data_IF_904265070575
#
_entry.id   IF_904265070575
#
_cell.length_a   1.000
_cell.length_b   1.000
_cell.length_c   1.000
_cell.angle_alpha   90.00
_cell.angle_beta   90.00
_cell.angle_gamma   90.00
#
_symmetry.space_group_name_H-M   'P 1'
#
loop_
_entity.id
_entity.type
_entity.pdbx_description
1 polymer ?
#
# COMPACT_ATOMS: atom_id res chain seq x y z
N UNK A 1 16.97 -1.86 -3.23
CA UNK A 1 16.41 -0.32 -2.74
C UNK A 1 16.19 0.47 -4.02
N UNK A 2 17.27 0.13 -5.28
CA UNK A 2 17.15 0.71 -6.74
C UNK A 2 15.23 0.72 -7.40
N UNK A 3 14.98 -0.49 -7.13
CA UNK A 3 13.51 -0.40 -8.02
C UNK A 3 12.63 0.44 -7.05
N UNK A 4 12.59 0.77 -5.73
CA UNK A 4 11.39 1.34 -4.99
C UNK A 4 11.89 2.53 -5.58
N UNK A 5 13.30 3.38 -5.23
CA UNK A 5 13.73 4.78 -5.28
C UNK A 5 13.50 4.93 -6.90
N UNK A 6 13.95 4.14 -7.74
CA UNK A 6 13.37 4.39 -9.00
C UNK A 6 11.87 4.98 -9.21
N UNK A 7 10.90 3.45 -8.94
CA UNK A 7 9.67 3.82 -9.07
C UNK A 7 9.18 4.89 -8.42
N UNK A 8 9.45 5.21 -7.02
CA UNK A 8 9.14 6.35 -6.48
C UNK A 8 9.27 7.79 -7.13
N UNK A 9 10.31 8.08 -8.12
CA UNK A 9 10.64 9.03 -8.79
C UNK A 9 9.73 8.83 -9.88
N UNK A 10 9.17 8.03 -10.80
CA UNK A 10 8.48 7.83 -11.83
C UNK A 10 6.97 7.88 -11.63
N UNK A 11 6.71 7.57 -10.77
CA UNK A 11 5.09 7.28 -10.55
C UNK A 11 4.77 8.67 -9.34
N UNK A 12 5.20 9.10 -8.80
CA UNK A 12 4.87 9.64 -7.63
C UNK A 12 5.88 11.54 -7.46
N UNK A 13 6.91 10.90 -8.01
CA UNK A 13 8.14 12.75 -8.21
C UNK A 13 9.19 12.79 -7.06
N UNK A 14 8.90 11.18 -5.86
CA UNK A 14 9.71 11.44 -4.93
C UNK A 14 10.86 11.73 -5.10
N UNK A 15 11.65 12.23 -4.80
CA UNK A 15 13.55 12.69 -5.34
C UNK A 15 14.39 11.10 -4.08
N UNK A 16 15.11 10.92 -4.90
CA UNK A 16 16.19 9.85 -4.08
C UNK A 16 16.37 9.75 -2.52
N UNK A 17 16.28 11.58 -2.71
CA UNK A 17 16.85 11.57 -1.14
C UNK A 17 16.31 11.68 -0.08
N UNK A 18 14.95 11.72 -0.59
CA UNK A 18 14.01 10.85 0.14
C UNK A 18 13.45 9.79 0.23
N UNK A 19 13.46 9.12 -1.22
CA UNK A 19 12.86 7.52 -1.35
C UNK A 19 13.89 6.66 -0.52
N UNK A 20 15.23 7.04 -0.14
CA UNK A 20 16.49 6.42 0.31
C UNK A 20 15.84 6.21 2.08
N UNK A 21 15.38 6.88 2.33
CA UNK A 21 14.43 6.79 4.11
C UNK A 21 13.40 5.90 4.39
N UNK A 22 12.52 5.42 3.05
CA UNK A 22 11.81 4.94 2.88
C UNK A 22 12.42 2.94 3.89
N UNK A 23 11.52 2.68 5.02
CA UNK A 23 11.68 1.40 5.58
C UNK A 23 11.09 0.41 5.29
N UNK A 24 11.63 -1.38 5.31
CA UNK A 24 11.35 -1.99 5.14
C UNK A 24 10.21 -2.37 6.26
N UNK A 25 8.84 -2.43 5.88
CA UNK A 25 7.96 -3.06 7.09
C UNK A 25 7.37 -4.59 7.04
N UNK A 26 7.75 -5.20 5.87
CA UNK A 26 7.54 -6.72 5.78
C UNK A 26 7.17 -7.20 5.21
N UNK A 27 6.20 -8.22 4.94
CA UNK A 27 5.88 -8.36 3.16
C UNK A 27 4.16 -9.00 3.04
N UNK A 28 3.23 -8.74 1.92
CA UNK A 28 2.05 -9.11 2.56
C UNK A 28 1.93 -10.56 1.19
N UNK A 29 1.22 -11.36 0.97
CA UNK A 29 0.67 -12.05 -0.09
C UNK A 29 -0.50 -12.24 -0.64
N UNK A 30 -0.60 -12.13 -2.03
CA UNK A 30 -1.38 -11.66 -2.90
C UNK A 30 -2.00 -12.91 -3.69
N UNK A 31 -2.56 -13.87 -2.75
CA UNK A 31 -2.64 -15.26 -3.41
C UNK A 31 -4.50 -15.30 -4.15
N UNK A 32 -4.75 -15.30 -5.46
CA UNK A 32 -6.35 -15.70 -5.65
C UNK A 32 -6.21 -16.25 -6.94
N UNK A 33 -7.43 -16.89 -7.19
CA UNK A 33 -7.57 -17.30 -8.59
C UNK A 33 -7.77 -16.02 -9.65
N UNK A 34 -7.00 -16.14 -11.47
CA UNK A 34 -7.85 -15.26 -12.48
C UNK A 34 -8.11 -16.55 -13.33
N UNK A 35 -8.55 -15.71 -14.53
CA UNK A 35 -8.92 -16.56 -15.46
C UNK A 35 -7.53 -17.53 -16.02
N UNK A 36 -6.65 -16.43 -15.76
CA UNK A 36 -5.16 -17.34 -16.81
C UNK A 36 -4.72 -18.36 -15.76
N UNK A 37 -5.07 -18.73 -14.18
CA UNK A 37 -5.21 -19.54 -13.37
C UNK A 37 -5.10 -19.03 -11.96
N UNK A 38 -3.42 -18.79 -11.42
CA UNK A 38 -3.46 -18.73 -9.96
C UNK A 38 -2.31 -16.98 -10.02
N UNK A 39 -2.90 -16.68 -9.82
CA UNK A 39 -1.93 -14.95 -9.51
C UNK A 39 -1.54 -15.22 -7.65
N UNK A 40 -0.59 -15.22 -7.56
CA UNK A 40 0.13 -15.79 -6.23
C UNK A 40 1.64 -14.82 -6.38
N UNK A 41 1.91 -13.53 -5.82
CA UNK A 41 2.48 -12.79 -5.86
C UNK A 41 3.01 -12.15 -4.61
N UNK A 42 4.28 -11.78 -4.08
CA UNK A 42 4.75 -11.55 -2.66
C UNK A 42 5.04 -9.78 -3.10
N UNK A 43 4.22 -8.98 -2.49
CA UNK A 43 4.61 -7.16 -1.85
C UNK A 43 5.38 -7.26 -0.94
N UNK A 44 6.42 -6.39 -1.29
CA UNK A 44 7.49 -6.05 -0.16
C UNK A 44 7.22 -4.22 0.14
N UNK A 45 6.96 -4.58 1.57
CA UNK A 45 6.01 -3.09 2.07
C UNK A 45 6.97 -1.97 2.69
N UNK A 46 6.38 -1.35 1.84
CA UNK A 46 8.01 -0.06 2.89
C UNK A 46 7.30 1.03 2.89
N UNK A 47 7.49 1.31 4.53
CA UNK A 47 6.65 2.93 5.21
C UNK A 47 8.20 3.82 4.90
N UNK A 48 7.36 4.95 4.32
CA UNK A 48 8.02 5.87 3.85
C UNK A 48 7.47 7.40 4.39
N UNK A 49 7.70 8.07 5.48
CA UNK A 49 6.87 9.61 6.44
C UNK A 49 7.52 10.56 4.94
N UNK A 50 6.66 11.45 4.48
CA UNK A 50 7.11 12.76 3.80
C UNK A 50 6.51 13.99 4.74
N UNK A 51 7.27 15.41 3.94
CA UNK A 51 7.15 16.45 4.72
C UNK A 51 5.77 17.17 4.32
N UNK A 52 5.28 17.43 5.22
CA UNK A 52 3.91 18.14 4.77
C UNK A 52 3.56 18.98 3.60
N UNK A 53 4.67 19.39 3.09
CA UNK A 53 4.53 20.22 2.06
C UNK A 53 4.80 19.32 0.54
N UNK A 54 5.27 18.15 0.78
CA UNK A 54 5.82 17.61 -0.33
C UNK A 54 3.80 17.06 -1.21
N UNK A 55 4.36 17.40 -2.52
CA UNK A 55 3.17 16.71 -2.95
C UNK A 55 3.60 16.31 -4.26
N UNK A 56 3.11 15.14 -4.35
CA UNK A 56 2.96 14.09 -5.44
C UNK A 56 3.12 14.38 -7.08
N UNK A 57 3.63 13.60 -7.91
CA UNK A 57 3.61 14.30 -8.98
C UNK A 57 4.19 12.88 -10.43
N UNK A 58 2.97 12.75 -11.51
CA UNK A 58 3.17 11.89 -12.07
C UNK A 58 4.42 11.98 -13.01
N UNK A 59 5.43 11.25 -13.41
CA UNK A 59 6.63 11.61 -14.35
C UNK A 59 6.49 10.70 -15.64
N UNK A 60 6.19 9.76 -15.90
CA UNK A 60 6.34 8.81 -16.74
C UNK A 60 4.67 8.65 -17.39
N UNK A 61 3.95 8.81 -16.59
CA UNK A 61 1.99 8.78 -17.45
C UNK A 61 1.52 7.64 -16.33
N UNK A 62 1.82 6.82 -16.13
CA UNK A 62 1.58 5.48 -15.19
C UNK A 62 0.37 5.85 -14.23
N UNK A 63 0.80 7.02 -13.80
CA UNK A 63 -0.36 7.76 -12.56
C UNK A 63 -1.48 8.99 -13.05
N UNK A 64 -2.40 8.37 -13.09
CA UNK A 64 -3.60 9.94 -13.40
C UNK A 64 -3.70 10.60 -12.31
N UNK A 65 -3.46 10.17 -11.21
CA UNK A 65 -3.56 11.61 -10.05
C UNK A 65 -3.12 11.04 -8.61
N UNK A 66 -3.51 11.86 -7.95
CA UNK A 66 -2.56 11.44 -6.16
C UNK A 66 -3.97 12.12 -5.52
N UNK A 67 -4.33 12.03 -4.49
CA UNK A 67 -4.94 12.62 -3.33
C UNK A 67 -4.41 12.07 -1.59
N UNK A 68 -4.04 13.17 -0.98
CA UNK A 68 -3.97 13.20 0.62
C UNK A 68 -5.12 12.80 1.26
N UNK A 69 -5.60 11.78 1.69
CA UNK A 69 -6.66 11.03 2.44
C UNK A 69 -6.39 10.96 3.55
N UNK A 70 -7.51 11.35 4.77
CA UNK A 70 -7.59 11.54 6.15
C UNK A 70 -7.51 9.59 6.31
N UNK A 71 -7.00 8.88 7.71
CA UNK A 71 -7.05 7.50 8.07
C UNK A 71 -8.22 6.95 7.78
N UNK A 72 -9.53 8.16 8.90
CA UNK A 72 -10.90 7.68 8.69
C UNK A 72 -11.24 7.42 7.57
N UNK A 73 -11.20 8.01 6.49
CA UNK A 73 -11.87 7.72 4.94
C UNK A 73 -10.94 6.77 4.28
N UNK A 74 -9.62 6.38 4.61
CA UNK A 74 -9.02 5.12 3.63
C UNK A 74 -9.96 3.69 3.92
N UNK A 75 -9.98 4.33 5.58
CA UNK A 75 -10.63 2.97 6.18
C UNK A 75 -12.28 2.84 6.07
N UNK A 76 -12.72 3.81 5.73
CA UNK A 76 -14.45 3.95 4.83
C UNK A 76 -14.01 3.38 3.06
N UNK A 77 -13.50 3.68 2.51
CA UNK A 77 -13.07 3.12 1.07
C UNK A 77 -12.85 1.66 1.27
N UNK A 78 -11.83 1.25 2.11
CA UNK A 78 -11.61 0.13 2.61
C UNK A 78 -12.55 -1.31 2.35
N UNK A 79 -13.55 -0.54 2.86
CA UNK A 79 -15.18 -1.36 3.53
C UNK A 79 -16.02 -1.26 1.96
N UNK A 80 -15.79 -0.02 0.64
CA UNK A 80 -15.91 0.02 -0.14
C UNK A 80 -15.86 -0.47 -1.39
N UNK A 81 -16.42 -1.50 -1.94
CA UNK A 81 -15.74 -2.67 -3.36
C UNK A 81 -15.02 -1.78 -4.62
N UNK A 82 -14.21 -2.62 -4.83
CA UNK A 82 -13.36 -1.80 -5.90
C UNK A 82 -12.96 -0.43 -6.22
N UNK A 83 -12.54 0.25 -4.26
CA UNK A 83 -11.91 1.30 -4.65
C UNK A 83 -10.34 1.34 -4.67
N UNK A 84 -9.68 -0.08 -4.40
CA UNK A 84 -8.61 -0.62 -4.35
C UNK A 84 -8.33 -1.60 -5.38
N UNK A 85 -6.98 -2.23 -5.60
CA UNK A 85 -6.72 -3.01 -6.21
C UNK A 85 -6.53 -3.90 -5.34
N UNK A 86 -6.63 -5.70 -5.32
CA UNK A 86 -6.48 -6.28 -4.17
C UNK A 86 -4.86 -6.28 -3.57
N UNK A 87 -3.95 -6.06 -4.13
CA UNK A 87 -2.77 -6.29 -3.81
C UNK A 87 -2.69 -5.08 -3.08
N UNK A 88 -3.17 -3.70 -3.27
CA UNK A 88 -2.58 -2.23 -2.45
C UNK A 88 -4.10 -2.42 -1.66
N UNK A 89 -5.26 -3.03 -1.66
CA UNK A 89 -5.76 -3.25 -0.28
C UNK A 89 -5.15 -3.72 1.00
N UNK A 90 -4.32 -5.19 0.42
CA UNK A 90 -3.69 -5.69 1.10
C UNK A 90 -2.47 -5.30 2.04
N UNK A 91 -1.56 -4.00 1.13
CA UNK A 91 -0.43 -3.06 1.52
C UNK A 91 -1.19 -2.41 2.67
N UNK A 92 -2.32 -1.76 2.43
CA UNK A 92 -3.08 -0.29 3.02
C UNK A 92 -3.79 -1.14 4.68
N UNK A 93 -3.79 -2.57 4.50
CA UNK A 93 -4.42 -3.34 6.20
C UNK A 93 -3.29 -3.25 6.47
N UNK A 94 -1.97 -3.89 6.04
CA UNK A 94 -0.76 -4.18 6.42
C UNK A 94 -0.10 -2.76 7.43
N UNK A 95 0.15 -1.47 6.53
CA UNK A 95 0.29 -0.47 7.42
C UNK A 95 -0.74 -0.06 8.39
N UNK A 96 -2.07 -0.22 8.65
CA UNK A 96 -3.30 0.30 9.33
C UNK A 96 -3.12 -0.46 10.66
N UNK A 97 -3.11 -2.17 10.46
CA UNK A 97 -2.66 -2.95 11.30
C UNK A 97 -1.26 -2.86 12.35
N UNK A 98 -0.37 -2.79 11.64
CA UNK A 98 0.97 -2.46 12.19
C UNK A 98 1.07 -0.97 13.02
N UNK A 99 0.20 -0.36 12.44
CA UNK A 99 0.21 1.49 13.19
C UNK A 99 -0.99 1.27 13.90
N UNK A 100 -1.49 0.47 14.35
CA UNK A 100 -2.97 0.36 15.47
C UNK A 100 -4.01 0.96 15.10
N UNK A 101 -4.17 1.97 13.63
CA UNK A 101 -5.53 2.20 13.11
C UNK A 101 -6.74 0.43 13.46
N UNK A 102 -5.80 -0.54 13.14
CA UNK A 102 -7.10 -1.34 12.76
C UNK A 102 -6.41 -2.38 14.36
N UNK A 103 -7.03 -2.58 15.52
CA UNK A 103 -6.76 -3.44 16.02
C UNK A 103 -7.94 -4.98 16.84
N UNK A 104 -7.41 -5.56 17.75
CA UNK A 104 -7.97 -6.30 18.08
C UNK A 104 -8.88 -6.57 18.57
N UNK A 105 -10.13 -5.27 18.68
CA UNK A 105 -11.62 -5.08 18.84
C UNK A 105 -12.27 -5.25 17.32
N UNK A 106 -12.06 -5.39 16.18
CA UNK A 106 -12.72 -6.33 15.38
C UNK A 106 -12.65 -7.35 15.42
N UNK A 107 -14.04 -8.00 14.87
CA UNK A 107 -14.22 -9.21 14.72
C UNK A 107 -13.40 -10.42 14.18
N UNK A 108 -12.97 -9.32 13.05
CA UNK A 108 -12.51 -9.48 11.58
C UNK A 108 -10.74 -10.00 11.68
N UNK A 109 -10.14 -9.37 12.98
CA UNK A 109 -8.99 -8.68 13.22
C UNK A 109 -8.24 -9.69 12.54
N UNK A 110 -8.31 -11.54 13.12
CA UNK A 110 -7.67 -12.58 12.46
C UNK A 110 -7.49 -12.80 11.08
N UNK A 111 -8.67 -12.81 10.33
CA UNK A 111 -9.18 -12.88 9.03
C UNK A 111 -8.41 -12.27 8.04
N UNK A 112 -8.31 -10.79 8.68
CA UNK A 112 -7.43 -9.46 7.99
C UNK A 112 -5.90 -9.77 7.92
N UNK A 113 -5.11 -10.74 9.25
CA UNK A 113 -4.09 -10.96 8.92
C UNK A 113 -3.46 -12.59 8.15
N UNK A 114 -4.83 -13.46 8.56
CA UNK A 114 -4.78 -14.28 7.74
C UNK A 114 -4.72 -14.14 5.92
N UNK A 115 -5.76 -13.41 5.54
CA UNK A 115 -5.72 -12.92 3.97
C UNK A 115 -4.43 -12.26 3.25
N UNK A 116 -3.39 -11.72 4.53
CA UNK A 116 -2.09 -11.08 4.20
C UNK A 116 -1.25 -12.04 3.96
N UNK A 117 -1.55 -13.37 4.41
CA UNK A 117 -1.01 -14.26 4.50
C UNK A 117 -1.11 -15.75 4.31
N UNK A 118 -1.88 -16.00 3.10
CA UNK A 118 -2.26 -17.01 2.92
C UNK A 118 -1.30 -18.49 2.45
#
# INVERSE_FOLDING_TARGET
MTTLVKESFEEAGIPNDLAKHARAAGAVRCKREVEEGLHNEVVFVHDLILPDAFVPSPQDGEVESFECVPIADVLKRLESPSQFTIDSALVIVDCLLRRGYINSDREDYLDLIHAMRP
#
